data_IF_687435994346
#
_entry.id   IF_687435994346
#
_cell.length_a   1.000
_cell.length_b   1.000
_cell.length_c   1.000
_cell.angle_alpha   90.00
_cell.angle_beta   90.00
_cell.angle_gamma   90.00
#
_symmetry.space_group_name_H-M   'P 1'
#
loop_
_entity.id
_entity.type
_entity.pdbx_description
1 polymer ?
#
# COMPACT_ATOMS: atom_id res chain seq x y z
N UNK A 1 -0.53 -31.08 6.87
CA UNK A 1 -0.64 -32.11 8.12
C UNK A 1 -0.41 -31.46 9.29
N UNK A 2 -0.79 -31.59 10.27
CA UNK A 2 -1.06 -30.52 11.83
C UNK A 2 0.16 -31.38 12.83
N UNK A 3 1.07 -30.36 13.33
CA UNK A 3 1.89 -30.72 14.40
C UNK A 3 1.98 -30.07 15.66
N UNK A 4 0.97 -31.02 16.80
CA UNK A 4 0.44 -29.96 17.93
C UNK A 4 2.00 -30.01 18.77
N UNK A 5 2.72 -31.09 18.82
CA UNK A 5 3.85 -30.55 19.91
C UNK A 5 4.87 -29.35 19.20
N UNK A 6 5.11 -28.97 18.04
CA UNK A 6 5.55 -28.08 17.17
C UNK A 6 4.62 -26.53 17.30
N UNK A 7 3.34 -27.00 17.44
CA UNK A 7 2.48 -25.95 17.22
C UNK A 7 2.21 -25.23 16.04
N UNK A 8 2.56 -25.99 14.45
CA UNK A 8 2.88 -25.81 13.44
C UNK A 8 1.62 -26.55 12.68
N UNK A 9 1.61 -25.60 11.67
CA UNK A 9 0.88 -26.49 10.24
C UNK A 9 1.92 -26.61 9.19
N UNK A 10 1.89 -27.83 8.49
CA UNK A 10 2.56 -28.45 7.97
C UNK A 10 1.85 -27.98 6.09
N UNK A 11 1.98 -27.25 5.47
CA UNK A 11 1.50 -26.74 3.89
C UNK A 11 2.51 -26.86 2.71
N UNK A 12 2.40 -27.93 2.27
CA UNK A 12 3.52 -28.27 0.73
C UNK A 12 5.03 -28.59 1.52
N UNK A 13 4.75 -29.14 2.24
CA UNK A 13 6.24 -29.51 3.44
C UNK A 13 6.95 -28.28 3.98
N UNK A 14 5.91 -26.83 4.13
CA UNK A 14 6.59 -25.62 5.36
C UNK A 14 6.01 -25.50 6.03
N UNK A 15 6.45 -25.47 7.32
CA UNK A 15 5.59 -24.63 8.41
C UNK A 15 5.19 -23.96 8.33
N UNK A 16 3.85 -23.68 9.48
CA UNK A 16 3.34 -22.82 9.00
C UNK A 16 2.84 -22.16 10.90
N UNK A 17 2.72 -20.42 11.07
CA UNK A 17 2.42 -20.00 12.30
C UNK A 17 1.78 -19.08 12.74
N UNK A 18 1.09 -19.02 13.68
CA UNK A 18 0.13 -17.66 14.22
C UNK A 18 0.61 -17.09 15.02
N UNK A 19 1.08 -15.59 14.86
CA UNK A 19 1.46 -14.79 16.31
C UNK A 19 0.34 -13.60 16.14
N UNK A 20 -0.33 -14.19 17.41
CA UNK A 20 -1.46 -13.46 17.92
C UNK A 20 -0.86 -11.95 18.64
N UNK A 21 -1.72 -10.75 18.41
CA UNK A 21 -1.53 -9.38 19.25
C UNK A 21 -2.08 -9.34 20.40
N UNK A 22 -1.40 -9.41 21.82
CA UNK A 22 -2.45 -9.64 22.92
C UNK A 22 -2.63 -8.48 23.44
N UNK A 23 -1.71 -7.22 23.08
CA UNK A 23 -1.88 -5.78 23.49
C UNK A 23 -1.44 -5.13 23.10
N UNK A 24 -2.18 -3.60 22.78
CA UNK A 24 -1.64 -2.70 22.46
C UNK A 24 -1.25 -1.81 23.48
N UNK A 25 -0.23 -1.53 23.35
CA UNK A 25 0.88 -0.82 24.90
C UNK A 25 0.72 0.88 24.28
N UNK A 26 0.37 0.91 22.96
CA UNK A 26 0.39 2.37 22.66
C UNK A 26 -0.78 2.49 22.09
N UNK A 27 -1.63 3.65 21.55
CA UNK A 27 -2.64 3.68 20.76
C UNK A 27 -2.02 3.72 18.90
N UNK A 28 -2.22 2.95 18.48
CA UNK A 28 -1.64 2.83 17.21
C UNK A 28 -2.51 4.00 16.43
N UNK A 29 -1.37 4.44 15.83
CA UNK A 29 -1.36 5.75 14.49
C UNK A 29 -2.29 5.40 13.37
N UNK A 30 -2.63 5.81 12.32
CA UNK A 30 -3.01 6.09 11.15
C UNK A 30 -1.70 5.52 10.36
N UNK A 31 -1.92 4.36 9.66
CA UNK A 31 -0.57 3.50 8.79
C UNK A 31 0.55 3.06 9.55
N UNK A 32 -0.02 2.91 11.08
CA UNK A 32 0.86 2.08 11.92
C UNK A 32 1.59 0.54 11.19
N UNK A 33 0.98 0.21 10.71
CA UNK A 33 1.33 -1.20 9.66
C UNK A 33 1.64 -1.03 8.55
N UNK A 34 1.29 -0.21 7.45
CA UNK A 34 1.47 0.11 5.96
C UNK A 34 1.89 1.32 5.34
N UNK A 35 2.03 2.49 6.05
CA UNK A 35 1.91 3.98 6.19
C UNK A 35 3.07 3.72 5.90
N UNK A 36 4.05 5.03 5.68
CA UNK A 36 5.82 4.71 5.60
C UNK A 36 6.23 5.78 6.91
N UNK A 37 6.81 5.24 7.27
CA UNK A 37 7.50 6.24 8.99
C UNK A 37 8.69 6.12 8.54
N UNK A 38 9.33 7.55 8.96
CA UNK A 38 11.03 7.79 8.59
C UNK A 38 11.59 7.30 10.04
N UNK A 39 12.57 6.48 9.82
CA UNK A 39 13.07 5.75 10.68
C UNK A 39 14.65 5.68 10.32
N UNK A 40 15.23 6.90 11.19
CA UNK A 40 16.93 7.56 10.92
C UNK A 40 16.43 7.66 9.41
N UNK A 41 17.97 7.33 8.33
CA UNK A 41 17.72 7.69 7.57
C UNK A 41 16.78 7.07 6.39
N UNK A 42 16.79 6.06 6.54
CA UNK A 42 15.06 5.28 5.94
C UNK A 42 13.93 5.68 6.10
N UNK A 43 13.04 5.42 4.82
CA UNK A 43 11.37 5.48 5.22
C UNK A 43 11.24 3.83 4.78
N UNK A 44 10.34 3.62 6.01
CA UNK A 44 9.98 2.39 5.94
C UNK A 44 8.15 1.90 6.42
N UNK A 45 7.51 1.12 6.17
CA UNK A 45 6.36 0.92 6.99
C UNK A 45 6.82 -0.56 7.44
N UNK A 46 5.64 -0.40 8.58
CA UNK A 46 6.43 -1.39 9.58
C UNK A 46 6.53 -3.29 9.12
N UNK A 47 5.28 -2.91 7.74
CA UNK A 47 5.26 -4.40 6.89
C UNK A 47 6.57 -4.83 6.83
N UNK A 48 7.42 -3.99 6.01
CA UNK A 48 8.67 -4.31 4.99
C UNK A 48 9.34 -4.39 6.17
N UNK A 49 9.33 -4.31 7.61
CA UNK A 49 10.48 -5.17 8.55
C UNK A 49 10.18 -6.41 8.96
N UNK A 50 9.35 -6.65 8.75
CA UNK A 50 8.54 -8.33 9.02
C UNK A 50 9.36 -9.55 7.98
N UNK A 51 9.42 -10.59 8.15
CA UNK A 51 9.71 -11.67 7.24
C UNK A 51 9.29 -11.79 6.44
N UNK A 52 9.79 -11.87 5.37
CA UNK A 52 9.20 -12.18 3.92
C UNK A 52 8.47 -12.94 3.87
N UNK A 53 6.91 -12.52 3.03
CA UNK A 53 5.83 -13.67 3.13
C UNK A 53 4.65 -13.57 4.26
N UNK A 54 5.30 -12.55 5.48
CA UNK A 54 4.30 -12.90 6.41
C UNK A 54 3.06 -11.93 5.61
N UNK A 55 1.99 -12.60 6.15
CA UNK A 55 0.51 -12.18 6.10
C UNK A 55 -0.26 -11.85 7.11
N UNK A 56 -1.04 -10.77 7.36
CA UNK A 56 -1.50 -9.47 8.59
C UNK A 56 -3.21 -10.06 8.07
N UNK A 57 -3.57 -10.69 9.37
CA UNK A 57 -4.88 -10.76 9.02
C UNK A 57 -5.48 -10.22 10.69
N UNK A 58 -6.43 -8.72 10.40
CA UNK A 58 -7.13 -8.24 11.34
C UNK A 58 -8.63 -8.74 11.04
N UNK A 59 -8.98 -9.51 12.00
CA UNK A 59 -10.61 -9.86 12.39
C UNK A 59 -11.54 -8.90 12.78
N UNK A 60 -12.59 -8.00 12.64
CA UNK A 60 -13.52 -7.39 13.39
C UNK A 60 -15.04 -7.81 13.34
N UNK A 61 -15.38 -7.90 14.56
CA UNK A 61 -16.86 -8.04 14.55
C UNK A 61 -17.59 -7.11 15.13
N UNK A 62 -18.09 -6.38 14.23
CA UNK A 62 -18.97 -4.82 14.49
C UNK A 62 -19.95 -5.59 15.11
N UNK A 63 -20.19 -4.50 16.31
CA UNK A 63 -21.66 -5.40 17.37
C UNK A 63 -22.27 -3.64 17.97
N UNK A 64 -23.62 -3.95 18.10
CA UNK A 64 -24.26 -3.01 18.19
C UNK A 64 -24.02 -2.28 19.51
N UNK A 65 -23.81 -1.05 20.06
CA UNK A 65 -23.30 -0.31 20.89
C UNK A 65 -23.77 -0.02 22.22
N UNK A 66 -25.42 -0.14 22.07
CA UNK A 66 -26.67 -0.40 23.01
C UNK A 66 -26.07 -1.39 24.13
N UNK A 67 -25.85 -3.08 23.05
CA UNK A 67 -25.61 -4.11 23.95
C UNK A 67 -24.45 -3.95 24.33
N UNK A 68 -23.17 -3.69 24.09
CA UNK A 68 -22.07 -3.49 24.88
C UNK A 68 -22.51 -2.40 25.93
N UNK A 69 -23.28 -1.10 25.84
CA UNK A 69 -23.22 -0.67 27.36
C UNK A 69 -24.29 -1.13 27.73
N UNK A 70 -25.02 -2.30 27.64
CA UNK A 70 -25.89 -3.13 29.21
C UNK A 70 -25.17 -3.97 29.79
N UNK A 71 -23.85 -4.70 28.65
CA UNK A 71 -23.15 -5.65 28.92
C UNK A 71 -22.27 -4.65 30.61
N UNK A 72 -21.62 -3.62 29.90
CA UNK A 72 -20.67 -2.92 31.26
C UNK A 72 -21.95 -2.50 32.36
N UNK A 73 -22.87 -2.17 31.55
CA UNK A 73 -24.01 -1.97 33.09
C UNK A 73 -24.06 -2.98 33.80
N UNK A 74 -24.06 -4.54 33.68
CA UNK A 74 -24.11 -5.59 34.43
C UNK A 74 -22.87 -5.52 34.70
N UNK A 75 -21.63 -5.59 34.36
CA UNK A 75 -20.22 -5.67 34.64
C UNK A 75 -20.63 -4.40 35.98
N UNK A 76 -20.74 -3.42 36.00
CA UNK A 76 -20.68 -2.65 37.28
C UNK A 76 -21.52 -2.80 38.28
N UNK A 77 -22.79 -3.58 38.06
CA UNK A 77 -23.43 -3.89 39.08
C UNK A 77 -23.11 -5.42 39.80
N UNK A 78 -22.26 -6.07 39.14
CA UNK A 78 -21.82 -7.41 39.36
C UNK A 78 -20.39 -7.18 40.23
N UNK A 79 -20.05 -6.12 40.24
CA UNK A 79 -18.31 -5.96 41.04
C UNK A 79 -18.69 -5.56 42.19
N UNK A 80 -19.87 -6.14 43.34
CA UNK A 80 -20.28 -5.89 44.67
C UNK A 80 -18.81 -5.99 45.72
N UNK A 81 -18.11 -5.42 46.08
CA UNK A 81 -17.41 -5.01 47.16
C UNK A 81 -16.60 -3.47 47.31
N UNK A 82 -16.02 -3.32 48.49
CA UNK A 82 -15.05 -2.65 48.94
C UNK A 82 -13.93 -2.52 48.54
N UNK A 83 -13.32 -4.13 48.09
CA UNK A 83 -11.93 -4.44 47.48
C UNK A 83 -11.52 -3.75 46.28
N UNK A 84 -10.52 -3.05 46.59
CA UNK A 84 -9.57 -2.53 45.21
C UNK A 84 -9.73 -2.91 44.14
N UNK A 85 -10.25 -3.87 43.71
CA UNK A 85 -10.43 -4.58 42.67
C UNK A 85 -11.90 -3.95 41.79
N UNK A 86 -13.23 -4.11 42.79
CA UNK A 86 -14.50 -3.80 42.60
C UNK A 86 -14.78 -2.58 42.05
N UNK A 87 -13.79 -1.79 42.90
CA UNK A 87 -13.63 0.00 42.75
C UNK A 87 -12.87 0.28 41.53
N UNK A 88 -12.20 -0.35 40.92
CA UNK A 88 -11.40 -0.31 39.76
C UNK A 88 -12.35 -0.93 38.65
N UNK A 89 -12.88 -1.34 38.71
CA UNK A 89 -14.21 -2.31 37.62
C UNK A 89 -15.01 -1.17 37.38
N UNK A 90 -15.81 -0.39 38.85
CA UNK A 90 -16.46 0.46 38.38
C UNK A 90 -15.89 1.77 37.85
N UNK A 91 -14.76 1.93 38.00
CA UNK A 91 -13.85 3.17 37.54
C UNK A 91 -14.05 2.60 36.49
N UNK A 92 -13.13 1.88 35.56
CA UNK A 92 -13.13 1.52 34.21
C UNK A 92 -14.55 1.60 33.12
N UNK A 93 -15.68 0.82 34.37
CA UNK A 93 -16.69 1.16 33.46
C UNK A 93 -17.02 2.32 33.43
N UNK A 94 -16.86 3.09 34.05
CA UNK A 94 -17.25 4.83 34.20
C UNK A 94 -16.68 5.22 32.94
N UNK A 95 -15.37 5.57 32.63
CA UNK A 95 -14.81 6.03 31.45
C UNK A 95 -14.85 5.47 30.15
N UNK A 96 -15.33 3.97 30.54
CA UNK A 96 -15.81 3.61 28.75
C UNK A 96 -17.04 4.07 28.18
N UNK A 97 -18.02 4.28 29.69
CA UNK A 97 -19.55 4.76 29.43
C UNK A 97 -18.97 5.93 28.87
N UNK A 98 -18.60 7.31 29.67
CA UNK A 98 -18.05 8.73 29.07
C UNK A 98 -17.40 8.56 27.61
N UNK A 99 -16.21 7.66 27.07
CA UNK A 99 -16.33 7.94 25.67
C UNK A 99 -17.08 7.39 24.63
N UNK A 100 -17.57 5.96 25.02
CA UNK A 100 -18.71 5.95 24.01
C UNK A 100 -20.28 6.65 24.62
N UNK A 101 -20.04 7.95 24.92
CA UNK A 101 -21.10 9.20 25.22
C UNK A 101 -20.44 10.26 24.18
N UNK A 102 -19.27 10.33 24.37
CA UNK A 102 -18.68 10.91 23.33
C UNK A 102 -18.41 10.46 22.18
N UNK A 103 -19.35 9.75 21.32
CA UNK A 103 -19.10 9.02 20.08
C UNK A 103 -17.86 8.17 19.77
N UNK A 104 -17.06 7.68 20.45
CA UNK A 104 -16.11 6.26 20.24
C UNK A 104 -17.19 5.32 20.19
N UNK A 105 -16.57 4.16 19.96
CA UNK A 105 -17.00 3.32 19.42
C UNK A 105 -15.89 2.19 19.82
N UNK A 106 -16.89 0.76 20.48
CA UNK A 106 -16.04 -0.12 20.59
C UNK A 106 -16.58 -1.47 19.94
N UNK A 107 -15.38 -2.36 19.24
CA UNK A 107 -15.76 -3.38 18.79
C UNK A 107 -15.16 -4.61 19.19
N UNK A 108 -15.41 -5.77 18.75
CA UNK A 108 -14.44 -7.18 18.88
C UNK A 108 -13.47 -7.27 17.67
N UNK A 109 -11.95 -7.15 18.15
CA UNK A 109 -11.34 -7.84 17.44
C UNK A 109 -10.09 -8.88 17.80
N UNK A 110 -9.33 -8.95 16.22
CA UNK A 110 -8.56 -10.11 16.86
C UNK A 110 -7.09 -9.65 15.74
N UNK A 111 -6.14 -9.17 15.87
CA UNK A 111 -4.64 -9.19 15.00
C UNK A 111 -4.14 -10.58 15.43
N UNK A 112 -3.62 -10.85 14.19
CA UNK A 112 -2.78 -12.34 13.81
C UNK A 112 -2.13 -11.65 13.15
N UNK A 113 -1.08 -12.33 13.20
CA UNK A 113 0.64 -12.50 11.77
C UNK A 113 0.55 -13.93 11.19
N UNK A 114 0.46 -14.20 10.12
CA UNK A 114 0.92 -15.93 9.55
C UNK A 114 1.73 -15.69 9.06
N UNK A 115 2.87 -16.50 9.32
CA UNK A 115 4.13 -16.93 9.01
C UNK A 115 4.28 -18.46 8.78
N UNK A 116 5.76 -18.54 7.62
CA UNK A 116 5.93 -19.45 7.30
C UNK A 116 7.42 -19.40 7.20
N UNK A 117 8.10 -20.84 7.71
CA UNK A 117 9.37 -20.75 7.14
C UNK A 117 9.80 -21.97 5.99
N UNK A 118 11.01 -22.23 6.15
CA UNK A 118 11.51 -23.64 5.71
C UNK A 118 11.56 -25.06 6.21
N UNK A 119 11.49 -24.93 7.35
CA UNK A 119 11.68 -25.67 8.32
C UNK A 119 12.00 -25.11 9.73
N UNK A 120 11.38 -26.29 10.70
CA UNK A 120 11.21 -25.81 12.21
C UNK A 120 12.19 -24.65 13.12
N UNK A 121 13.51 -24.66 12.32
CA UNK A 121 14.36 -23.59 13.18
C UNK A 121 14.25 -22.20 12.56
N UNK A 122 13.97 -21.97 11.08
CA UNK A 122 13.85 -20.95 10.49
C UNK A 122 11.98 -20.23 10.79
N UNK A 123 11.49 -21.14 10.78
CA UNK A 123 9.78 -20.64 11.04
C UNK A 123 10.04 -20.04 13.09
N UNK A 124 10.79 -20.42 13.84
CA UNK A 124 10.92 -19.70 15.29
C UNK A 124 12.21 -18.50 15.06
N UNK A 125 13.03 -18.78 14.24
CA UNK A 125 13.71 -17.47 14.02
C UNK A 125 13.31 -16.03 13.30
N UNK A 126 12.06 -16.35 12.12
CA UNK A 126 10.94 -15.81 11.88
C UNK A 126 10.17 -14.73 13.00
N UNK A 127 9.51 -15.81 13.91
CA UNK A 127 8.53 -15.51 14.74
C UNK A 127 9.46 -14.40 15.68
N UNK A 128 10.49 -14.65 15.88
CA UNK A 128 11.22 -13.89 17.00
C UNK A 128 11.60 -12.68 16.30
N UNK A 129 11.78 -12.67 15.03
CA UNK A 129 12.02 -11.40 14.18
C UNK A 129 10.57 -10.30 14.18
N UNK A 130 9.57 -11.17 13.95
CA UNK A 130 8.64 -10.10 13.93
C UNK A 130 8.07 -9.97 15.11
N UNK A 131 8.47 -10.82 16.51
CA UNK A 131 7.83 -10.06 17.66
C UNK A 131 8.39 -9.33 17.75
N UNK A 132 9.87 -9.07 17.83
CA UNK A 132 10.48 -8.08 17.97
C UNK A 132 10.45 -6.46 17.03
N UNK A 133 10.17 -7.14 16.02
CA UNK A 133 9.05 -5.45 15.27
C UNK A 133 7.85 -4.98 15.74
N UNK A 134 6.96 -6.21 16.48
CA UNK A 134 6.06 -5.58 16.76
C UNK A 134 5.93 -4.80 18.05
N UNK A 135 6.97 -5.49 18.86
CA UNK A 135 7.26 -4.73 20.42
C UNK A 135 7.58 -3.28 19.82
N UNK A 136 8.21 -3.09 19.20
CA UNK A 136 8.80 -2.26 18.84
C UNK A 136 7.98 -0.92 17.88
N UNK A 137 6.34 -1.23 16.96
CA UNK A 137 5.43 -0.66 16.96
C UNK A 137 4.60 -0.46 18.11
N UNK A 138 4.69 -1.14 19.59
CA UNK A 138 3.81 -1.29 20.49
C UNK A 138 2.76 -2.21 20.35
N UNK A 139 2.97 -3.42 19.49
CA UNK A 139 2.01 -4.50 19.57
C UNK A 139 2.60 -5.45 20.48
N UNK A 140 2.55 -6.13 21.16
CA UNK A 140 2.55 -6.90 22.21
C UNK A 140 2.17 -8.22 21.43
N UNK A 141 2.67 -9.03 20.96
CA UNK A 141 2.78 -10.83 20.64
C UNK A 141 2.34 -11.52 21.94
N UNK A 142 1.51 -12.59 21.68
CA UNK A 142 1.46 -13.64 22.64
C UNK A 142 2.90 -14.14 22.49
N UNK A 143 3.74 -14.73 24.03
CA UNK A 143 4.78 -15.49 24.02
C UNK A 143 3.92 -17.01 23.70
N UNK A 144 5.22 -17.72 22.93
CA UNK A 144 5.05 -19.15 22.07
C UNK A 144 4.37 -19.73 23.38
N UNK A 145 5.26 -19.90 24.73
CA UNK A 145 4.76 -20.65 25.34
C UNK A 145 3.33 -20.32 26.86
N UNK A 146 2.64 -19.27 26.04
CA UNK A 146 1.62 -18.85 26.58
C UNK A 146 -0.17 -19.13 25.26
N UNK A 147 0.61 -19.68 24.55
CA UNK A 147 0.20 -19.94 22.56
C UNK A 147 -1.16 -21.38 23.74
N UNK A 148 -2.08 -21.44 24.13
CA UNK A 148 -2.72 -22.12 24.79
C UNK A 148 -3.28 -22.87 23.71
N UNK A 149 -3.46 -22.75 22.36
CA UNK A 149 -4.00 -22.90 21.24
C UNK A 149 -3.21 -22.80 19.67
N UNK A 150 -1.96 -22.88 19.40
CA UNK A 150 -1.91 -22.47 18.23
C UNK A 150 -2.02 -23.09 16.95
N UNK A 151 -2.76 -24.00 17.06
CA UNK A 151 -2.56 -24.51 15.47
C UNK A 151 -4.50 -24.16 15.69
N UNK A 152 -5.31 -23.87 16.51
CA UNK A 152 -6.54 -23.02 16.33
C UNK A 152 -6.53 -21.66 16.21
N UNK A 153 -5.41 -21.16 16.71
CA UNK A 153 -5.16 -19.65 16.61
C UNK A 153 -4.95 -19.62 14.83
N UNK A 154 -3.76 -20.43 14.27
CA UNK A 154 -3.66 -20.20 13.55
C UNK A 154 -5.09 -20.42 12.16
N UNK A 155 -6.01 -21.60 12.40
CA UNK A 155 -7.02 -21.84 11.60
C UNK A 155 -8.38 -20.33 11.76
N UNK A 156 -8.39 -19.66 12.70
CA UNK A 156 -8.98 -18.51 13.04
C UNK A 156 -8.90 -17.47 12.46
N UNK A 157 -7.21 -17.13 12.25
CA UNK A 157 -6.46 -16.10 11.69
C UNK A 157 -6.95 -16.53 10.28
N UNK A 158 -6.99 -17.42 9.88
CA UNK A 158 -7.31 -17.11 7.91
C UNK A 158 -8.28 -16.66 7.64
N UNK A 159 -8.52 -15.73 6.76
CA UNK A 159 -9.67 -15.06 5.90
C UNK A 159 -10.67 -15.93 6.07
N UNK A 160 -11.93 -15.14 6.43
CA UNK A 160 -13.14 -15.91 6.54
C UNK A 160 -13.53 -17.14 7.52
N UNK A 161 -12.76 -17.63 8.09
CA UNK A 161 -12.76 -18.59 9.09
C UNK A 161 -12.82 -18.37 10.50
N UNK A 162 -12.52 -17.17 11.03
CA UNK A 162 -13.53 -16.65 12.33
C UNK A 162 -15.13 -16.83 11.85
N UNK A 163 -15.46 -17.66 13.39
CA UNK A 163 -16.95 -17.85 13.73
C UNK A 163 -17.17 -16.69 14.68
N UNK A 164 -17.57 -15.98 14.92
CA UNK A 164 -18.12 -14.93 16.16
C UNK A 164 -19.02 -15.73 17.09
N UNK A 165 -19.89 -16.40 16.72
CA UNK A 165 -20.81 -17.08 17.51
C UNK A 165 -20.29 -18.56 18.08
N UNK A 166 -18.99 -18.91 17.84
CA UNK A 166 -18.70 -20.03 18.28
C UNK A 166 -17.44 -19.18 19.42
N UNK A 167 -16.97 -17.86 19.46
CA UNK A 167 -15.65 -17.43 20.52
C UNK A 167 -17.06 -16.84 21.86
N UNK A 168 -18.05 -18.02 22.45
CA UNK A 168 -18.77 -17.15 23.64
C UNK A 168 -18.20 -16.77 24.45
N UNK A 169 -17.24 -17.26 24.61
CA UNK A 169 -16.18 -16.81 26.07
C UNK A 169 -15.40 -15.66 25.66
N UNK A 170 -15.27 -15.08 23.93
CA UNK A 170 -14.21 -13.76 23.33
C UNK A 170 -12.84 -14.28 24.25
N UNK A 171 -12.17 -15.01 23.92
CA UNK A 171 -11.08 -15.92 24.15
C UNK A 171 -10.29 -15.44 23.19
N UNK A 172 -10.99 -15.75 21.96
CA UNK A 172 -9.89 -15.20 20.97
C UNK A 172 -10.11 -13.38 20.73
N UNK A 173 -11.10 -12.91 20.43
CA UNK A 173 -11.30 -11.32 20.09
C UNK A 173 -11.72 -10.57 21.20
N UNK A 174 -10.78 -9.11 21.11
CA UNK A 174 -10.87 -8.52 22.45
C UNK A 174 -11.57 -7.11 22.16
N UNK A 175 -11.92 -6.57 22.92
CA UNK A 175 -12.64 -5.23 22.99
C UNK A 175 -11.48 -4.28 22.67
N UNK A 176 -11.53 -3.64 21.14
CA UNK A 176 -10.84 -2.52 20.76
C UNK A 176 -11.32 -1.28 20.48
N UNK A 177 -11.10 -0.18 21.12
CA UNK A 177 -11.70 1.18 20.23
C UNK A 177 -11.31 1.32 18.59
N UNK A 178 -12.40 1.77 18.10
CA UNK A 178 -12.92 1.61 16.21
C UNK A 178 -11.51 2.78 15.94
N UNK A 179 -10.92 3.28 16.62
CA UNK A 179 -10.30 4.26 15.91
C UNK A 179 -8.44 3.67 16.11
N UNK A 180 -8.11 2.92 17.04
CA UNK A 180 -6.88 1.59 16.52
C UNK A 180 -7.66 0.95 16.07
N UNK A 181 -8.66 0.47 15.73
CA UNK A 181 -8.78 -0.53 14.65
C UNK A 181 -8.32 0.26 13.00
N UNK A 182 -8.73 1.45 13.04
CA UNK A 182 -8.55 2.20 11.65
C UNK A 182 -6.78 2.37 11.43
N UNK A 183 -6.11 2.90 13.15
CA UNK A 183 -4.91 2.98 12.46
C UNK A 183 -4.33 1.58 12.52
N UNK A 184 -4.76 0.96 12.60
CA UNK A 184 -4.20 -0.61 11.98
C UNK A 184 -4.34 -0.95 10.61
N UNK A 185 -5.94 -0.41 9.98
CA UNK A 185 -6.48 -0.93 9.18
C UNK A 185 -5.08 -0.86 7.68
N UNK A 186 -4.50 -1.76 6.59
CA UNK A 186 -4.06 -1.67 5.86
C UNK A 186 -4.13 -1.20 4.76
N UNK A 187 -4.86 0.31 4.97
CA UNK A 187 -5.45 1.00 4.23
C UNK A 187 -4.55 2.43 3.44
N UNK A 188 -3.71 2.46 4.25
CA UNK A 188 -2.76 3.63 3.99
C UNK A 188 -1.45 3.39 3.47
N UNK A 189 -1.71 2.04 2.45
CA UNK A 189 -0.23 2.02 1.60
C UNK A 189 0.14 2.80 1.17
N UNK A 190 1.19 2.06 0.72
CA UNK A 190 2.16 3.22 -0.84
C UNK A 190 1.11 3.44 -2.11
N UNK A 191 1.07 4.77 -2.83
CA UNK A 191 0.51 5.09 -4.16
C UNK A 191 0.73 4.19 -4.99
N UNK A 192 -0.52 3.63 -5.55
CA UNK A 192 -0.72 2.54 -6.82
C UNK A 192 -0.88 3.80 -8.12
N UNK A 193 -0.88 5.03 -7.65
CA UNK A 193 -1.02 6.30 -9.29
C UNK A 193 -2.56 6.07 -8.96
N UNK A 194 -2.99 6.42 -10.32
CA UNK A 194 -4.60 6.72 -10.52
C UNK A 194 -5.40 5.00 -10.77
N UNK A 195 -4.72 4.35 -11.03
CA UNK A 195 -4.95 3.03 -11.56
C UNK A 195 -5.15 3.13 -12.77
N UNK A 196 -5.09 3.83 -13.95
CA UNK A 196 -5.01 4.13 -15.14
C UNK A 196 -4.01 3.75 -16.07
N UNK A 197 -4.12 2.18 -16.75
CA UNK A 197 -3.09 1.97 -17.40
C UNK A 197 -2.48 2.30 -18.50
N UNK A 198 -1.69 3.77 -18.53
CA UNK A 198 -1.12 4.15 -19.21
C UNK A 198 0.18 3.83 -19.37
N UNK A 199 0.92 4.31 -18.40
CA UNK A 199 2.51 4.01 -17.99
C UNK A 199 2.15 3.54 -16.54
N UNK A 200 3.14 2.24 -16.89
CA UNK A 200 2.91 1.01 -15.46
C UNK A 200 4.58 1.12 -14.92
N UNK A 201 4.91 1.63 -13.67
CA UNK A 201 5.93 1.47 -13.08
C UNK A 201 5.31 0.53 -11.60
N UNK A 202 6.83 0.18 -10.65
CA UNK A 202 6.18 -0.39 -9.30
C UNK A 202 7.09 0.65 -8.18
N UNK A 203 5.80 0.97 -7.52
CA UNK A 203 6.38 1.43 -6.46
C UNK A 203 7.05 0.57 -5.19
N UNK A 204 7.62 1.98 -4.44
CA UNK A 204 8.71 1.25 -3.71
C UNK A 204 8.32 -0.70 -3.13
N UNK A 205 6.83 -0.27 -2.35
CA UNK A 205 6.43 -1.90 -2.04
C UNK A 205 6.67 -3.23 -3.14
N UNK A 206 7.03 -2.95 -4.64
CA UNK A 206 7.09 -3.84 -5.62
C UNK A 206 5.42 -4.05 -6.17
N UNK A 207 4.54 -2.81 -5.65
CA UNK A 207 2.97 -3.04 -6.26
C UNK A 207 2.90 -1.87 -6.98
N UNK A 208 2.37 -2.66 -8.56
CA UNK A 208 2.19 -1.81 -9.63
C UNK A 208 1.88 -0.44 -9.16
N UNK A 209 2.64 0.76 -9.87
CA UNK A 209 1.99 1.63 -10.30
C UNK A 209 1.47 2.46 -10.97
N UNK A 210 0.69 2.40 -11.62
CA UNK A 210 -0.18 3.09 -12.54
C UNK A 210 -0.55 4.51 -12.72
N UNK A 211 -0.89 5.33 -14.08
CA UNK A 211 -0.95 6.54 -14.04
C UNK A 211 -0.95 6.51 -15.71
N UNK A 212 -2.34 7.20 -16.18
CA UNK A 212 -2.20 7.84 -17.63
C UNK A 212 -2.02 9.29 -18.16
N UNK A 213 -1.20 9.64 -18.49
CA UNK A 213 -0.88 10.75 -18.89
C UNK A 213 -1.82 11.42 -20.21
N UNK A 214 -2.67 10.48 -20.99
CA UNK A 214 -3.37 10.92 -21.66
C UNK A 214 -4.84 10.66 -21.26
N UNK A 215 -5.40 10.48 -20.28
CA UNK A 215 -6.00 10.31 -19.72
C UNK A 215 -6.99 11.56 -18.93
N UNK A 216 -8.07 12.23 -19.15
CA UNK A 216 -8.62 13.41 -18.50
C UNK A 216 -8.72 13.76 -17.05
N UNK A 217 -9.05 12.21 -16.50
CA UNK A 217 -9.35 11.95 -15.23
C UNK A 217 -7.39 12.36 -14.41
N UNK A 218 -6.01 12.20 -15.14
CA UNK A 218 -5.22 12.42 -14.62
C UNK A 218 -4.60 13.11 -15.11
N UNK A 219 -4.60 14.37 -15.94
CA UNK A 219 -4.72 15.90 -16.34
C UNK A 219 -5.53 16.44 -15.88
N UNK A 220 -5.02 17.80 -15.79
CA UNK A 220 -6.08 18.91 -15.48
C UNK A 220 -6.38 19.63 -16.98
N UNK A 221 -5.20 20.06 -17.75
CA UNK A 221 -5.11 20.56 -19.55
C UNK A 221 -4.20 19.92 -20.22
N UNK A 222 -2.83 19.92 -19.52
CA UNK A 222 -1.68 19.01 -20.07
C UNK A 222 -1.22 18.52 -19.31
N UNK A 223 -0.50 17.38 -19.84
CA UNK A 223 0.00 15.89 -19.48
C UNK A 223 2.37 16.56 -19.30
N UNK A 224 2.85 17.43 -18.55
CA UNK A 224 4.24 17.77 -18.79
C UNK A 224 5.21 17.10 -17.91
N UNK A 225 5.91 16.15 -18.42
CA UNK A 225 6.90 15.37 -17.96
C UNK A 225 8.39 15.98 -17.61
N UNK A 226 9.06 16.62 -16.34
CA UNK A 226 10.23 16.57 -16.63
C UNK A 226 11.04 15.73 -15.87
N UNK A 227 12.19 14.88 -16.56
CA UNK A 227 12.95 14.18 -16.45
C UNK A 227 14.26 14.43 -15.71
N UNK A 228 15.16 14.74 -14.51
CA UNK A 228 16.03 14.72 -14.00
C UNK A 228 17.17 13.47 -13.77
N UNK A 229 18.97 13.83 -14.04
CA UNK A 229 19.59 12.41 -13.59
C UNK A 229 20.40 12.94 -14.32
N UNK A 230 21.77 12.48 -14.19
CA UNK A 230 23.20 12.76 -14.50
C UNK A 230 23.15 11.56 -15.76
N UNK A 231 24.27 11.82 -16.28
CA UNK A 231 24.77 11.17 -17.69
C UNK A 231 24.78 9.55 -16.91
N UNK A 232 24.13 8.62 -18.05
CA UNK A 232 24.13 7.20 -17.10
C UNK A 232 23.31 6.98 -16.17
N UNK A 233 22.10 7.53 -15.94
CA UNK A 233 21.67 7.02 -14.16
C UNK A 233 19.87 6.77 -14.84
N UNK A 234 19.81 6.27 -16.40
CA UNK A 234 19.04 5.93 -17.32
C UNK A 234 17.77 6.76 -17.32
N UNK A 235 17.47 7.92 -17.77
CA UNK A 235 16.71 8.83 -18.13
C UNK A 235 16.29 8.43 -19.50
N UNK A 236 16.94 8.03 -20.75
CA UNK A 236 16.60 7.66 -22.34
C UNK A 236 16.49 6.11 -21.86
N UNK A 237 16.26 5.48 -21.39
CA UNK A 237 15.69 3.61 -21.17
C UNK A 237 14.56 3.88 -20.50
N UNK A 238 14.31 4.77 -19.13
CA UNK A 238 12.98 5.60 -18.39
C UNK A 238 12.06 5.44 -20.00
N UNK A 239 12.46 6.36 -20.76
CA UNK A 239 11.44 7.02 -21.42
C UNK A 239 11.12 6.32 -22.61
N UNK A 240 12.16 5.10 -23.00
CA UNK A 240 11.78 4.44 -24.44
C UNK A 240 10.88 3.45 -23.60
N UNK A 241 10.75 3.07 -22.57
CA UNK A 241 9.55 1.98 -22.05
C UNK A 241 8.57 2.88 -21.85
N UNK A 242 8.72 4.23 -21.27
CA UNK A 242 7.26 5.21 -21.59
C UNK A 242 6.83 5.36 -22.76
N UNK A 243 7.80 5.46 -23.45
CA UNK A 243 7.01 5.79 -25.09
C UNK A 243 6.39 4.66 -25.61
N UNK A 244 7.10 3.65 -25.50
CA UNK A 244 6.55 1.98 -26.14
C UNK A 244 5.37 2.24 -25.17
N UNK A 245 5.09 1.79 -24.23
CA UNK A 245 3.66 2.14 -23.15
C UNK A 245 2.59 2.76 -23.83
N UNK A 246 3.23 4.00 -23.99
CA UNK A 246 2.26 5.36 -24.83
C UNK A 246 2.07 5.49 -26.13
N UNK A 247 2.73 4.68 -26.76
CA UNK A 247 2.44 4.24 -28.69
C UNK A 247 1.64 2.81 -28.20
N UNK A 248 1.40 1.82 -27.21
CA UNK A 248 0.87 0.76 -27.42
C UNK A 248 -0.77 1.62 -27.12
N UNK A 249 -0.52 2.10 -26.00
CA UNK A 249 -2.44 2.62 -25.62
C UNK A 249 -2.65 3.68 -26.08
N UNK A 250 -1.85 4.71 -26.72
CA UNK A 250 -2.62 6.04 -27.36
C UNK A 250 -2.25 6.12 -29.00
N UNK A 251 -1.14 5.75 -29.38
CA UNK A 251 -0.71 5.92 -30.77
C UNK A 251 -0.24 7.25 -30.60
N UNK A 252 -0.02 8.37 -29.85
CA UNK A 252 -0.07 9.57 -30.17
C UNK A 252 0.77 9.71 -31.66
N UNK A 253 0.65 11.20 -32.32
CA UNK A 253 1.94 11.77 -33.60
C UNK A 253 3.48 11.78 -32.05
N UNK A 254 4.32 11.28 -32.31
CA UNK A 254 5.43 11.73 -31.28
C UNK A 254 6.57 12.76 -32.39
N UNK A 255 7.32 13.49 -31.72
CA UNK A 255 7.74 14.29 -32.21
C UNK A 255 9.30 13.93 -31.05
N UNK A 256 10.17 13.25 -31.64
CA UNK A 256 11.48 13.04 -30.48
C UNK A 256 12.99 14.08 -30.86
N UNK A 257 13.18 14.70 -30.21
CA UNK A 257 14.65 15.84 -30.26
C UNK A 257 15.28 15.67 -29.30
N UNK A 258 16.67 15.20 -30.11
CA UNK A 258 17.50 14.51 -28.95
C UNK A 258 18.86 14.56 -29.18
N UNK A 259 20.14 14.52 -28.42
CA UNK A 259 21.55 14.56 -28.76
C UNK A 259 22.01 13.35 -28.36
N UNK A 260 22.79 12.36 -29.29
CA UNK A 260 23.53 11.19 -29.00
C UNK A 260 22.53 9.64 -29.46
N UNK A 261 21.51 9.89 -30.39
CA UNK A 261 20.61 9.07 -30.71
C UNK A 261 20.18 7.72 -29.91
N UNK A 262 19.89 7.90 -28.66
CA UNK A 262 19.53 7.12 -27.66
C UNK A 262 18.36 6.13 -28.07
N UNK A 263 17.14 6.83 -28.91
CA UNK A 263 15.92 6.80 -29.42
C UNK A 263 15.95 6.07 -31.03
N UNK A 264 17.03 6.19 -31.86
CA UNK A 264 17.10 5.42 -33.18
C UNK A 264 16.95 3.96 -33.04
N UNK A 265 17.23 3.79 -32.46
CA UNK A 265 16.19 1.86 -32.31
C UNK A 265 14.97 2.11 -31.35
N UNK A 266 14.75 2.77 -30.70
CA UNK A 266 12.67 2.83 -30.50
C UNK A 266 12.21 3.03 -31.95
N UNK A 267 12.72 4.05 -32.74
CA UNK A 267 12.72 4.42 -33.99
C UNK A 267 12.00 3.37 -35.37
N UNK A 268 13.26 2.42 -34.97
CA UNK A 268 13.65 1.63 -35.68
C UNK A 268 12.27 0.66 -35.64
N UNK A 269 12.41 0.12 -34.37
CA UNK A 269 10.98 -0.74 -33.70
C UNK A 269 9.70 -0.25 -33.86
N UNK A 270 9.51 1.09 -33.88
CA UNK A 270 8.07 1.43 -34.50
C UNK A 270 8.39 1.64 -36.12
N UNK A 271 9.02 1.28 -36.87
CA UNK A 271 9.00 1.13 -38.29
C UNK A 271 8.71 -0.04 -38.42
N UNK A 272 9.38 -1.10 -37.85
CA UNK A 272 9.00 -2.73 -38.11
C UNK A 272 7.26 -2.82 -37.46
N UNK A 273 7.15 -2.16 -36.66
CA UNK A 273 5.55 -2.59 -36.01
C UNK A 273 4.59 -2.03 -37.06
N UNK A 274 4.93 -1.16 -38.59
CA UNK A 274 4.42 -0.68 -39.14
C UNK A 274 3.87 0.64 -39.40
N UNK A 275 4.27 1.30 -38.78
CA UNK A 275 5.07 2.79 -38.13
C UNK A 275 5.16 3.72 -38.81
N UNK A 276 4.75 4.84 -39.50
CA UNK A 276 5.33 5.84 -40.13
C UNK A 276 6.54 6.47 -39.93
N UNK A 277 7.46 6.66 -39.88
CA UNK A 277 8.51 6.97 -38.90
C UNK A 277 9.47 7.98 -39.75
N UNK A 278 9.96 8.95 -39.51
CA UNK A 278 10.86 10.16 -40.11
C UNK A 278 12.05 10.49 -39.60
N UNK A 279 13.13 9.60 -39.61
CA UNK A 279 14.39 10.41 -38.52
C UNK A 279 15.58 10.73 -39.60
N UNK A 280 15.72 12.27 -38.99
CA UNK A 280 16.14 13.18 -39.43
C UNK A 280 17.81 12.96 -38.68
N UNK A 281 18.65 13.02 -39.19
CA UNK A 281 19.94 13.32 -38.68
C UNK A 281 20.70 14.77 -38.50
N UNK A 282 20.77 15.49 -37.61
CA UNK A 282 21.61 17.19 -38.35
C UNK A 282 23.03 16.50 -37.65
N UNK A 283 24.20 16.79 -38.37
CA UNK A 283 25.18 16.36 -38.57
C UNK A 283 25.64 17.53 -39.43
N UNK A 284 27.43 18.25 -39.07
CA UNK A 284 27.94 18.47 -40.18
C UNK A 284 27.87 17.82 -41.53
N UNK A 285 27.36 18.34 -42.60
CA UNK A 285 27.79 18.21 -43.98
C UNK A 285 26.42 17.23 -44.62
N UNK A 286 25.76 17.06 -43.87
CA UNK A 286 24.33 15.83 -43.75
C UNK A 286 23.26 16.00 -45.25
N UNK A 287 23.53 18.14 -45.37
CA UNK A 287 22.78 18.08 -45.94
C UNK A 287 21.49 18.90 -46.27
N UNK A 288 20.77 18.84 -44.72
CA UNK A 288 20.09 18.57 -43.91
C UNK A 288 19.85 20.15 -43.94
N UNK A 289 19.03 21.08 -43.87
CA UNK A 289 18.68 22.49 -44.21
C UNK A 289 17.50 23.22 -43.40
N UNK A 290 18.06 23.43 -42.03
CA UNK A 290 16.80 23.98 -41.25
C UNK A 290 16.37 25.86 -41.31
N UNK A 291 16.49 25.90 -42.26
CA UNK A 291 16.41 27.44 -42.75
C UNK A 291 15.36 28.03 -41.92
N UNK A 292 15.12 28.97 -41.03
CA UNK A 292 14.07 29.39 -40.02
C UNK A 292 12.85 29.86 -41.08
N UNK A 293 13.31 30.52 -42.37
CA UNK A 293 12.31 30.80 -43.06
C UNK A 293 11.91 29.97 -44.90
N UNK A 294 12.54 29.10 -44.58
CA UNK A 294 12.30 27.91 -45.77
C UNK A 294 10.68 27.99 -46.07
N UNK A 295 9.43 28.36 -45.23
CA UNK A 295 8.32 28.06 -45.49
C UNK A 295 7.67 29.81 -45.52
N UNK A 296 8.34 31.24 -45.46
CA UNK A 296 8.38 31.98 -45.05
C UNK A 296 7.33 32.37 -46.56
N UNK A 297 7.61 31.72 -47.43
CA UNK A 297 7.22 32.13 -49.13
C UNK A 297 5.63 31.46 -49.13
N UNK A 298 5.41 30.87 -48.22
CA UNK A 298 3.85 30.21 -47.72
C UNK A 298 3.11 31.23 -47.32
N UNK A 299 3.58 31.93 -46.77
CA UNK A 299 2.79 33.15 -46.78
C UNK A 299 1.99 34.19 -46.89
N UNK A 300 2.78 34.23 -48.62
CA UNK A 300 2.23 34.84 -49.89
C UNK A 300 1.31 34.40 -50.39
N UNK A 301 0.61 32.84 -50.23
CA UNK A 301 -0.80 32.30 -50.25
C UNK A 301 -1.94 32.39 -49.02
N UNK A 302 -1.54 33.21 -47.95
CA UNK A 302 -2.57 33.61 -46.93
C UNK A 302 -3.24 34.92 -47.30
N UNK A 303 -4.33 34.57 -46.98
CA UNK A 303 -5.25 35.83 -47.22
C UNK A 303 -4.44 37.15 -46.02
N UNK A 304 -4.84 38.35 -46.07
CA UNK A 304 -4.88 39.22 -45.22
C UNK A 304 -5.76 38.87 -44.16
N UNK A 305 -6.97 38.60 -44.46
CA UNK A 305 -7.59 37.99 -43.06
C UNK A 305 -7.20 36.28 -42.48
N UNK A 306 -6.49 35.81 -42.53
CA UNK A 306 -5.80 34.68 -42.20
C UNK A 306 -4.76 35.09 -41.43
N UNK A 307 -4.08 36.22 -41.33
CA UNK A 307 -2.98 36.55 -40.93
C UNK A 307 -3.32 37.84 -39.66
N UNK A 308 -4.40 37.72 -39.39
CA UNK A 308 -4.41 38.53 -38.07
C UNK A 308 -4.68 37.70 -37.07
N UNK A 309 -4.08 37.75 -36.41
CA UNK A 309 -3.70 37.31 -34.47
C UNK A 309 -4.42 38.05 -33.96
N UNK A 310 -5.73 37.74 -33.50
CA UNK A 310 -6.69 38.08 -32.34
C UNK A 310 -6.02 37.87 -31.22
N UNK A 311 -5.38 38.85 -30.15
CA UNK A 311 -4.69 39.08 -28.97
C UNK A 311 -5.51 38.29 -27.96
N UNK A 312 -6.60 37.65 -28.22
CA UNK A 312 -7.44 36.99 -27.65
C UNK A 312 -7.09 35.54 -27.49
N UNK A 313 -6.21 35.01 -28.56
CA UNK A 313 -6.03 33.70 -29.06
C UNK A 313 -4.68 33.86 -28.66
N UNK A 314 -3.65 34.39 -27.96
CA UNK A 314 -2.15 34.17 -27.57
C UNK A 314 -2.25 34.01 -26.20
#
# INVERSE_FOLDING_TARGET
MSDPDAGVWWFDGLPHKAVLVERLRRPPEPGTLTGEVKRGDNINALMDMMPAGTVVSLTIVAQAQDRLEEDFTRLSKNAVGENTESLRVRQDVQEVKELLGRRHKLYRSALAFLVRGKDLDDINHRVHQLSSTLLTAGLQPVRPEFSVSPLNAYLRALPMCFNPQKDKKHGYSRLTWVQHLAGLLPVTGRSTGTGHPGFSFFNRGGAPLTFDPMNKQDRTQNAHLLLFGPTGAGKSATLCASLIQLMAVHRPRLFIVEAGNSFGLLADYYESLGLKVNKIGIRPGCGVSLALFADAHQLLQLSPEQLRINEADM
#
